data_IF_897642025876
#
_entry.id   IF_897642025876
#
_cell.length_a   1.000
_cell.length_b   1.000
_cell.length_c   1.000
_cell.angle_alpha   90.00
_cell.angle_beta   90.00
_cell.angle_gamma   90.00
#
_symmetry.space_group_name_H-M   'P 1'
#
loop_
_entity.id
_entity.type
_entity.pdbx_description
1 polymer ?
#
# COMPACT_ATOMS: atom_id res chain seq x y z
N UNK A 1 9.27 0.30 -12.64
CA UNK A 1 9.35 1.09 -11.62
C UNK A 1 8.23 1.20 -11.00
N UNK A 2 7.07 0.97 -11.45
CA UNK A 2 5.56 1.36 -10.72
C UNK A 2 5.62 0.48 -9.57
N UNK A 3 5.89 -1.13 -9.69
CA UNK A 3 5.87 -1.68 -8.69
C UNK A 3 7.08 -1.63 -7.20
N UNK A 4 8.29 -1.02 -7.83
CA UNK A 4 9.02 -0.66 -6.80
C UNK A 4 8.85 0.36 -6.00
N UNK A 5 8.22 1.08 -6.47
CA UNK A 5 7.69 3.28 -6.02
C UNK A 5 6.46 2.55 -5.29
N UNK A 6 5.99 1.71 -5.55
CA UNK A 6 4.10 1.21 -4.70
C UNK A 6 4.53 0.57 -3.30
N UNK A 7 5.42 -0.03 -3.37
CA UNK A 7 6.00 -0.83 -2.45
C UNK A 7 6.94 -0.23 -1.51
N UNK A 8 7.85 0.69 -2.00
CA UNK A 8 8.23 1.79 -1.45
C UNK A 8 7.41 2.38 0.01
N UNK A 9 6.26 3.29 -1.30
CA UNK A 9 5.65 4.32 -0.49
C UNK A 9 4.19 3.22 0.48
N UNK A 10 3.96 1.99 0.12
CA UNK A 10 3.52 1.23 0.80
C UNK A 10 3.94 0.77 2.62
N UNK A 11 4.94 0.45 2.10
CA UNK A 11 5.89 0.51 3.50
C UNK A 11 5.97 1.40 4.41
N UNK A 12 6.58 3.12 4.06
CA UNK A 12 6.88 3.86 4.82
C UNK A 12 5.11 4.45 5.23
N UNK A 13 3.72 4.47 4.28
CA UNK A 13 2.57 4.69 5.10
C UNK A 13 2.23 4.24 6.05
N UNK A 14 2.45 2.33 5.47
CA UNK A 14 1.97 1.28 6.71
C UNK A 14 2.54 1.30 8.08
N UNK A 15 4.18 1.45 8.03
CA UNK A 15 4.50 1.59 9.18
C UNK A 15 4.28 3.19 10.23
N UNK A 16 4.08 4.03 9.36
CA UNK A 16 3.97 5.32 10.06
C UNK A 16 2.06 5.14 10.78
N UNK A 17 1.22 4.20 9.83
CA UNK A 17 -0.13 3.79 10.12
C UNK A 17 -0.23 3.21 11.88
N UNK A 18 0.68 2.28 11.20
CA UNK A 18 0.82 0.93 12.97
C UNK A 18 1.16 2.11 13.81
N UNK A 19 2.17 2.85 13.80
CA UNK A 19 3.14 3.53 14.46
C UNK A 19 1.82 4.74 15.44
N UNK A 20 1.05 5.41 14.47
CA UNK A 20 0.17 6.03 14.95
C UNK A 20 -0.88 5.50 15.91
N UNK A 21 -1.31 4.34 15.60
CA UNK A 21 -2.14 3.89 16.10
C UNK A 21 -1.78 2.68 17.52
N UNK A 22 -0.29 2.29 17.51
CA UNK A 22 0.03 2.31 18.66
C UNK A 22 0.35 2.79 19.51
N UNK A 23 0.54 4.47 19.09
CA UNK A 23 0.48 5.28 19.98
C UNK A 23 -0.83 5.85 20.62
N UNK A 24 -1.84 5.93 19.58
CA UNK A 24 -3.35 6.70 20.18
C UNK A 24 -3.68 4.82 21.19
N UNK A 25 -3.58 3.41 20.63
CA UNK A 25 -3.59 2.82 22.07
C UNK A 25 -2.76 2.45 23.09
N UNK A 26 -2.00 3.36 23.21
CA UNK A 26 -0.52 2.97 24.28
C UNK A 26 0.33 1.82 24.17
N UNK A 27 0.19 1.28 22.76
CA UNK A 27 0.41 -0.28 23.09
C UNK A 27 2.05 0.17 22.28
N UNK A 28 2.68 -1.03 22.41
CA UNK A 28 3.97 -0.97 21.80
C UNK A 28 4.35 -1.30 20.32
N UNK A 29 4.98 -0.38 19.76
CA UNK A 29 5.18 -0.62 18.48
C UNK A 29 6.31 -1.66 17.51
N UNK A 30 5.70 -2.62 17.02
CA UNK A 30 6.60 -3.51 16.51
C UNK A 30 6.47 -4.04 14.88
N UNK A 31 7.98 -3.24 14.32
CA UNK A 31 8.27 -2.99 13.53
C UNK A 31 7.98 -4.47 13.18
N UNK A 32 8.56 -5.71 13.20
CA UNK A 32 7.94 -6.50 12.15
C UNK A 32 6.77 -7.35 11.65
N UNK A 33 5.70 -7.05 12.64
CA UNK A 33 4.13 -6.56 12.32
C UNK A 33 4.05 -5.34 11.07
N UNK A 34 4.34 -4.40 11.63
CA UNK A 34 4.24 -3.21 10.15
C UNK A 34 4.66 -3.31 8.88
N UNK A 35 6.16 -3.87 8.87
CA UNK A 35 6.63 -4.58 8.08
C UNK A 35 5.71 -5.58 7.07
N UNK A 36 5.29 -6.83 7.80
CA UNK A 36 4.58 -7.81 7.31
C UNK A 36 3.36 -7.32 6.78
N UNK A 37 2.53 -6.39 7.37
CA UNK A 37 1.21 -6.01 6.76
C UNK A 37 1.92 -4.85 5.84
N UNK A 38 3.27 -4.05 5.38
CA UNK A 38 3.10 -3.43 4.34
C UNK A 38 3.36 -3.83 3.03
N UNK A 39 4.13 -5.36 3.20
CA UNK A 39 4.02 -6.65 2.42
C UNK A 39 2.77 -6.85 1.69
N UNK A 40 1.43 -7.21 2.80
CA UNK A 40 -0.07 -7.53 2.33
C UNK A 40 -0.78 -6.41 1.68
N UNK A 41 -0.39 -5.22 2.36
CA UNK A 41 -0.88 -4.04 1.81
C UNK A 41 -0.36 -4.24 0.22
N UNK A 42 1.01 -3.90 0.03
CA UNK A 42 0.87 -3.71 -1.20
C UNK A 42 0.41 -5.00 -2.52
N UNK A 43 0.40 -5.78 -2.06
CA UNK A 43 -0.43 -6.88 -3.01
C UNK A 43 -1.51 -6.63 -3.27
N UNK A 44 -2.01 -6.17 -2.71
CA UNK A 44 -3.43 -6.06 -2.50
C UNK A 44 -3.85 -4.23 -3.29
N UNK A 45 -2.76 -3.63 -3.40
CA UNK A 45 -2.84 -2.35 -4.11
C UNK A 45 -2.47 -3.04 -5.75
N UNK A 46 -1.61 -4.22 -5.68
CA UNK A 46 -1.23 -4.48 -7.22
C UNK A 46 -2.25 -5.52 -7.60
N UNK A 47 -3.11 -6.24 -6.70
CA UNK A 47 -4.37 -7.00 -7.58
C UNK A 47 -5.47 -5.87 -7.51
N UNK A 48 -5.71 -4.20 -6.82
CA UNK A 48 -6.94 -3.69 -7.25
C UNK A 48 -5.75 -2.81 -8.89
N UNK A 49 -4.52 -2.97 -9.28
CA UNK A 49 -3.92 -2.37 -10.68
C UNK A 49 -4.38 -3.55 -11.63
N UNK A 50 -4.45 -4.89 -11.18
CA UNK A 50 -5.09 -5.91 -12.28
C UNK A 50 -6.07 -6.01 -12.68
N UNK A 51 -7.10 -5.48 -11.31
CA UNK A 51 -8.65 -5.89 -11.27
C UNK A 51 -8.87 -4.17 -12.29
N UNK A 52 -8.59 -3.40 -12.33
CA UNK A 52 -8.34 -1.96 -12.93
C UNK A 52 -8.74 -1.90 -14.17
N UNK A 53 -6.80 -2.62 -14.75
CA UNK A 53 -6.57 -2.79 -16.11
C UNK A 53 -7.56 -4.16 -16.53
N UNK A 54 -8.40 -4.88 -15.85
CA UNK A 54 -9.06 -5.90 -16.33
C UNK A 54 -10.78 -5.32 -16.73
N UNK A 55 -10.70 -4.66 -15.89
CA UNK A 55 -12.42 -4.29 -16.10
C UNK A 55 -12.37 -3.11 -17.14
N UNK A 56 -11.08 -2.04 -17.51
CA UNK A 56 -11.04 -0.94 -18.77
C UNK A 56 -11.34 0.25 -18.18
N UNK A 57 -11.21 0.40 -16.54
CA UNK A 57 -11.74 1.53 -16.15
C UNK A 57 -10.58 2.35 -15.71
N UNK A 58 -9.13 2.37 -16.22
CA UNK A 58 -8.07 3.28 -16.50
C UNK A 58 -8.02 4.10 -17.54
N UNK A 59 -9.02 4.11 -18.57
CA UNK A 59 -8.66 4.28 -19.89
C UNK A 59 -9.31 5.77 -20.76
N UNK A 60 -9.36 6.61 -19.32
CA UNK A 60 -9.44 8.02 -19.53
C UNK A 60 -8.70 8.72 -20.48
N UNK A 61 -9.45 8.83 -21.93
CA UNK A 61 -8.91 9.68 -22.83
C UNK A 61 -7.52 10.04 -23.31
N UNK A 62 -7.12 9.04 -23.66
CA UNK A 62 -5.80 9.80 -24.80
C UNK A 62 -6.41 10.43 -25.75
N UNK A 63 -6.11 11.95 -25.05
CA UNK A 63 -6.58 12.66 -26.34
C UNK A 63 -5.14 13.24 -26.96
N UNK A 64 -4.50 12.17 -27.61
CA UNK A 64 -3.55 12.90 -28.72
C UNK A 64 -3.93 14.09 -29.51
#
# INVERSE_FOLDING_TARGET
MRFLVTFFWSFLLVNTAVFIVSAVDAVTYNFGFATAMSVVTSLVVFALDAVNEDLGLGQGTKAE
#
